data_IF_049075227517
#
_entry.id   IF_049075227517
#
_cell.length_a   1.000
_cell.length_b   1.000
_cell.length_c   1.000
_cell.angle_alpha   90.00
_cell.angle_beta   90.00
_cell.angle_gamma   90.00
#
_symmetry.space_group_name_H-M   'P 1'
#
loop_
_entity.id
_entity.type
_entity.pdbx_description
1 polymer ?
#
# COMPACT_ATOMS: atom_id res chain seq x y z
N UNK A 1 -21.40 5.08 3.33
CA UNK A 1 -20.21 4.49 3.36
C UNK A 1 -19.22 4.69 2.66
N UNK A 2 -17.84 5.59 3.44
CA UNK A 2 -16.54 5.31 2.41
C UNK A 2 -15.60 5.26 2.98
N UNK A 3 -14.80 4.65 1.78
CA UNK A 3 -13.66 3.17 2.04
C UNK A 3 -12.61 3.82 1.26
N UNK A 4 -11.59 4.57 1.71
CA UNK A 4 -9.87 4.86 1.52
C UNK A 4 -9.18 3.55 0.50
N UNK A 5 -8.52 3.55 -0.30
CA UNK A 5 -7.81 2.73 -0.84
C UNK A 5 -6.51 3.58 -1.08
N UNK A 6 -5.35 2.38 -0.60
CA UNK A 6 -4.12 2.77 -0.32
C UNK A 6 -3.55 1.86 -0.46
N UNK A 7 -2.12 1.87 -1.49
CA UNK A 7 -0.84 0.62 -1.91
C UNK A 7 0.21 1.57 -1.95
N UNK A 8 1.12 0.48 -1.20
CA UNK A 8 2.48 0.56 -1.65
C UNK A 8 3.68 -0.90 -1.69
N UNK A 9 4.09 -0.97 -2.75
CA UNK A 9 4.29 -2.41 -3.24
C UNK A 9 5.66 -1.76 -3.90
N UNK A 10 6.52 -2.74 -3.01
CA UNK A 10 8.01 -2.95 -3.69
C UNK A 10 8.52 -4.47 -3.20
N UNK A 11 9.11 -5.20 -3.89
CA UNK A 11 10.04 -6.44 -3.10
C UNK A 11 11.29 -5.95 -3.27
N UNK A 12 12.00 -5.97 -1.90
CA UNK A 12 13.43 -6.06 -1.52
C UNK A 12 14.23 -7.37 -1.71
N UNK A 13 14.87 -7.32 -2.61
CA UNK A 13 16.36 -7.83 -2.20
C UNK A 13 17.43 -7.47 -1.38
N UNK A 14 17.95 -7.89 -0.35
CA UNK A 14 18.47 -6.96 0.54
C UNK A 14 20.24 -7.16 0.76
N UNK A 15 20.42 -8.38 -0.94
CA UNK A 15 21.74 -8.40 -1.97
C UNK A 15 21.87 -7.74 -2.43
N UNK A 16 20.84 -7.00 -3.28
CA UNK A 16 21.38 -6.13 -4.39
C UNK A 16 22.04 -5.03 -3.33
N UNK A 17 23.35 -3.97 -3.90
CA UNK A 17 23.78 -3.74 -3.26
C UNK A 17 23.67 -1.77 -3.89
N UNK A 18 22.88 -2.00 -5.04
CA UNK A 18 22.37 -0.12 -4.81
C UNK A 18 20.71 -0.04 -4.52
N UNK A 19 20.46 0.46 -4.12
CA UNK A 19 18.85 0.78 -3.47
C UNK A 19 17.75 1.02 -4.05
N UNK A 20 16.71 1.06 -3.88
CA UNK A 20 15.36 1.52 -4.67
C UNK A 20 15.36 3.12 -4.23
N UNK A 21 15.62 3.69 -5.04
CA UNK A 21 15.25 5.43 -4.82
C UNK A 21 14.05 5.88 -5.52
N UNK A 22 13.34 7.00 -4.80
CA UNK A 22 11.96 7.42 -5.62
C UNK A 22 11.86 7.64 -7.01
N UNK A 23 13.26 7.72 -8.08
CA UNK A 23 13.15 7.22 -9.32
C UNK A 23 12.51 6.39 -9.76
N UNK A 24 12.16 5.08 -9.24
CA UNK A 24 11.81 4.00 -9.89
C UNK A 24 10.67 4.24 -9.43
N UNK A 25 9.70 4.42 -8.13
CA UNK A 25 8.06 4.87 -8.22
C UNK A 25 7.84 5.40 -8.87
N UNK A 26 8.40 7.17 -9.66
CA UNK A 26 7.78 7.78 -10.52
C UNK A 26 8.44 7.28 -12.14
N UNK A 27 9.01 6.10 -11.82
CA UNK A 27 8.95 5.51 -13.57
C UNK A 27 7.56 4.13 -13.55
N UNK A 28 7.58 3.96 -12.10
CA UNK A 28 6.73 2.76 -12.39
C UNK A 28 5.02 2.67 -12.33
N UNK A 29 4.94 3.17 -10.37
CA UNK A 29 3.73 4.25 -10.18
C UNK A 29 3.65 4.89 -9.24
N UNK A 30 3.23 5.78 -9.05
CA UNK A 30 2.86 6.95 -8.32
C UNK A 30 1.86 7.84 -8.76
N UNK A 31 0.96 7.24 -7.70
CA UNK A 31 -0.44 8.41 -7.98
C UNK A 31 -0.93 8.93 -6.49
N UNK A 32 -2.04 10.04 -6.70
CA UNK A 32 -2.87 10.41 -5.49
C UNK A 32 -4.41 10.32 -6.17
N UNK A 33 -5.05 10.47 -5.59
CA UNK A 33 -6.53 10.58 -5.88
C UNK A 33 -7.07 9.95 -6.91
N UNK A 34 -8.30 11.09 -7.72
CA UNK A 34 -8.86 10.41 -8.97
C UNK A 34 -7.78 9.36 -9.79
N UNK A 35 -6.75 10.04 -10.23
CA UNK A 35 -5.98 9.47 -11.16
C UNK A 35 -5.45 8.36 -11.06
N UNK A 36 -5.51 7.24 -9.35
CA UNK A 36 -5.71 6.36 -9.28
C UNK A 36 -6.49 5.35 -9.71
N UNK A 37 -7.63 5.88 -9.85
CA UNK A 37 -8.97 5.35 -10.39
C UNK A 37 -8.51 5.14 -11.54
N UNK A 38 -8.68 6.48 -12.36
CA UNK A 38 -8.43 6.45 -13.91
C UNK A 38 -7.43 5.61 -14.55
N UNK A 39 -6.15 4.74 -13.73
CA UNK A 39 -5.40 4.66 -14.34
C UNK A 39 -5.45 2.55 -14.04
N UNK A 40 -6.08 2.36 -12.70
CA UNK A 40 -5.70 0.73 -12.58
C UNK A 40 -7.15 0.12 -12.03
N UNK A 41 -8.26 1.00 -11.92
CA UNK A 41 -10.11 0.09 -12.05
C UNK A 41 -10.01 -0.99 -13.43
N UNK A 42 -9.60 -0.47 -14.17
CA UNK A 42 -10.10 -1.50 -15.94
C UNK A 42 -8.90 -2.39 -15.57
N UNK A 43 -8.42 -2.84 -14.75
CA UNK A 43 -6.96 -3.60 -14.81
C UNK A 43 -6.70 -5.04 -14.38
N UNK A 44 -5.70 -5.77 -14.26
CA UNK A 44 -5.85 -7.05 -13.98
C UNK A 44 -5.14 -6.94 -12.05
N UNK A 45 -4.91 -5.79 -11.74
CA UNK A 45 -4.03 -5.57 -10.45
C UNK A 45 -4.93 -5.38 -9.32
N UNK A 46 -4.76 -6.10 -8.00
CA UNK A 46 -5.62 -6.31 -6.89
C UNK A 46 -6.47 -4.78 -6.29
N UNK A 47 -6.04 -3.18 -6.90
CA UNK A 47 -6.68 -2.46 -6.93
C UNK A 47 -7.38 -2.54 -8.10
N UNK A 48 -7.56 -3.00 -8.85
CA UNK A 48 -8.83 -3.37 -9.87
C UNK A 48 -10.45 -3.74 -9.16
N UNK A 49 -9.65 -4.78 -8.33
CA UNK A 49 -10.35 -5.61 -7.67
C UNK A 49 -11.25 -4.99 -6.47
N UNK A 50 -10.34 -3.94 -5.49
CA UNK A 50 -11.25 -3.42 -5.16
C UNK A 50 -12.03 -1.89 -5.42
N UNK A 51 -11.73 -1.62 -6.58
CA UNK A 51 -12.71 -0.53 -7.03
C UNK A 51 -14.10 -1.27 -7.36
N UNK A 52 -13.96 -2.34 -8.10
CA UNK A 52 -14.79 -3.25 -8.82
C UNK A 52 -16.03 -3.95 -7.61
N UNK A 53 -15.29 -4.51 -6.51
CA UNK A 53 -15.96 -4.57 -5.05
C UNK A 53 -16.69 -3.63 -4.21
N UNK A 54 -16.15 -2.39 -4.10
CA UNK A 54 -16.72 -1.41 -4.30
C UNK A 54 -17.57 -0.76 -4.62
N UNK A 55 -17.67 -0.62 -5.96
CA UNK A 55 -18.78 -0.23 -6.81
C UNK A 55 -20.05 -1.00 -6.96
N UNK A 56 -19.86 -2.37 -6.73
CA UNK A 56 -20.76 -3.64 -6.27
C UNK A 56 -21.77 -3.64 -5.28
N UNK A 57 -20.79 -3.09 -4.19
CA UNK A 57 -21.22 -3.37 -2.84
C UNK A 57 -22.09 -1.71 -2.77
N UNK A 58 -22.22 -0.70 -3.95
CA UNK A 58 -22.38 0.49 -3.57
C UNK A 58 -22.39 1.30 -2.07
N UNK A 59 -20.53 1.32 -2.10
CA UNK A 59 -19.91 1.97 -1.45
C UNK A 59 -18.87 2.72 -2.31
N UNK A 60 -19.07 4.15 -1.67
CA UNK A 60 -18.14 5.00 -2.03
C UNK A 60 -16.26 4.59 -1.89
N UNK A 61 -15.87 4.58 -3.07
CA UNK A 61 -14.24 4.56 -3.41
C UNK A 61 -13.66 5.99 -3.32
N UNK A 62 -12.88 6.00 -2.14
CA UNK A 62 -11.85 7.05 -1.94
C UNK A 62 -10.15 6.35 -2.00
N UNK A 63 -9.83 6.86 -3.60
CA UNK A 63 -8.91 6.45 -3.68
C UNK A 63 -7.55 7.39 -3.15
N UNK A 64 -6.80 7.11 -2.52
CA UNK A 64 -5.42 8.08 -1.29
C UNK A 64 -4.05 7.81 -1.77
N UNK A 65 -3.62 7.04 -2.17
CA UNK A 65 -2.18 6.77 -2.48
C UNK A 65 -2.11 5.40 -3.02
N UNK A 66 -1.72 5.27 -3.91
CA UNK A 66 -0.96 4.18 -4.49
C UNK A 66 0.73 4.78 -5.63
N UNK A 67 1.44 3.85 -4.59
CA UNK A 67 2.89 3.86 -5.20
C UNK A 67 3.14 2.02 -5.52
N UNK A 68 3.98 2.55 -6.71
CA UNK A 68 4.87 0.90 -7.09
C UNK A 68 6.27 0.76 -7.40
N UNK A 69 7.03 0.23 -7.15
CA UNK A 69 8.51 -0.16 -8.19
C UNK A 69 8.28 -1.56 -8.12
N UNK A 70 9.71 -1.64 -9.23
CA UNK A 70 9.55 -2.87 -9.59
C UNK A 70 10.36 -3.63 -8.75
N UNK A 71 11.02 -5.11 -8.23
CA UNK A 71 11.86 -5.82 -7.33
C UNK A 71 13.15 -5.23 -7.40
N UNK A 72 13.68 -5.03 -6.37
CA UNK A 72 15.22 -4.68 -6.56
C UNK A 72 15.60 -4.34 -5.39
N UNK A 73 16.47 -3.44 -4.78
CA UNK A 73 17.76 -3.45 -3.33
C UNK A 73 16.50 -3.18 -2.62
N UNK A 74 16.87 -2.61 -1.35
CA UNK A 74 16.38 -1.73 -0.38
C UNK A 74 16.18 -0.71 -0.69
N UNK A 75 15.05 0.03 -0.11
CA UNK A 75 14.24 1.37 -0.26
C UNK A 75 15.46 2.44 0.61
N UNK A 76 15.99 3.73 -0.27
CA UNK A 76 16.89 4.55 0.76
C UNK A 76 15.84 4.98 1.84
N UNK A 77 16.43 5.59 2.80
CA UNK A 77 16.01 6.11 3.66
C UNK A 77 14.89 7.49 3.68
N UNK A 78 15.40 8.21 2.98
CA UNK A 78 15.28 9.34 2.50
C UNK A 78 13.57 9.14 1.53
N UNK A 79 13.42 7.91 0.63
CA UNK A 79 12.70 7.58 -0.40
C UNK A 79 11.29 7.01 0.07
N UNK A 80 11.69 6.37 1.07
CA UNK A 80 10.72 6.05 1.84
C UNK A 80 10.00 6.90 3.16
N UNK A 81 10.65 7.83 3.84
CA UNK A 81 9.82 8.69 4.68
C UNK A 81 9.38 9.90 3.33
N UNK A 82 10.25 9.66 2.37
CA UNK A 82 9.33 10.94 1.15
C UNK A 82 7.64 10.04 0.91
N UNK A 83 7.94 8.98 0.75
CA UNK A 83 6.78 8.04 0.37
C UNK A 83 5.76 8.26 1.03
N UNK A 84 5.51 7.76 2.85
CA UNK A 84 5.08 8.36 3.73
C UNK A 84 4.42 9.39 3.95
N UNK A 85 5.30 10.71 3.71
CA UNK A 85 4.87 11.92 4.12
C UNK A 85 3.83 12.17 3.20
N UNK A 86 4.30 11.38 1.61
CA UNK A 86 3.03 11.86 -0.02
C UNK A 86 1.11 11.09 0.84
N UNK A 87 1.93 9.59 1.33
CA UNK A 87 0.92 8.66 2.04
C UNK A 87 -0.14 9.67 3.01
N UNK A 88 0.55 10.03 4.06
CA UNK A 88 0.01 10.51 4.76
C UNK A 88 -0.94 11.98 4.99
N UNK A 89 -0.27 12.49 4.34
CA UNK A 89 -0.67 14.14 3.36
C UNK A 89 -1.79 13.82 2.52
N UNK A 90 -1.47 12.61 1.73
CA UNK A 90 -2.79 12.43 1.13
C UNK A 90 -4.39 11.89 1.78
N UNK A 91 -3.90 10.87 2.55
CA UNK A 91 -4.99 10.25 3.82
C UNK A 91 -5.91 11.88 4.95
N UNK A 92 -4.94 12.75 4.65
CA UNK A 92 -5.38 13.86 6.00
C UNK A 92 -5.87 14.49 5.08
N UNK A 93 -6.09 14.40 3.71
CA UNK A 93 -6.91 15.21 2.47
C UNK A 93 -8.04 14.63 2.49
N UNK A 94 -8.21 13.16 3.27
CA UNK A 94 -9.59 12.52 2.76
C UNK A 94 -10.86 12.51 3.13
N UNK A 95 -10.85 13.47 4.30
CA UNK A 95 -12.23 13.22 5.38
C UNK A 95 -12.50 12.14 5.77
N UNK A 96 -13.37 12.11 6.78
CA UNK A 96 -14.18 11.04 6.93
C UNK A 96 -14.26 9.90 6.31
N UNK A 97 -13.24 8.46 6.78
CA UNK A 97 -13.50 7.24 6.21
C UNK A 97 -14.12 6.41 7.04
N UNK A 98 -15.38 4.75 6.67
CA UNK A 98 -15.50 3.97 7.39
C UNK A 98 -14.65 2.47 7.51
N UNK A 99 -13.30 3.14 6.48
CA UNK A 99 -12.40 2.03 6.80
C UNK A 99 -11.36 1.91 5.55
N UNK A 100 -10.54 1.36 5.29
CA UNK A 100 -9.38 1.32 4.34
C UNK A 100 -9.36 0.14 3.93
N UNK A 101 -9.03 0.14 2.55
CA UNK A 101 -8.70 -1.06 1.42
C UNK A 101 -6.81 -0.97 1.48
N UNK A 102 -6.50 -2.00 1.64
CA UNK A 102 -4.65 -1.57 1.90
C UNK A 102 -4.00 -2.28 0.98
N UNK A 103 -3.13 -2.65 0.13
CA UNK A 103 -2.18 -3.24 -0.79
C UNK A 103 -1.00 -2.82 0.13
N UNK A 104 -0.22 -3.65 0.67
CA UNK A 104 1.37 -3.60 0.76
C UNK A 104 1.54 -4.70 0.18
N UNK A 105 3.13 -4.89 -0.22
CA UNK A 105 3.90 -6.24 -0.76
C UNK A 105 3.75 -7.26 0.12
N UNK A 106 4.08 -6.59 1.35
CA UNK A 106 4.77 -7.67 2.47
C UNK A 106 5.89 -7.67 2.23
N UNK A 107 7.10 -7.57 1.33
CA UNK A 107 8.04 -7.78 1.26
C UNK A 107 8.95 -6.47 1.21
N UNK A 108 8.38 -5.38 1.60
CA UNK A 108 8.93 -4.09 1.48
C UNK A 108 10.11 -3.59 2.49
N UNK A 109 11.39 -3.72 2.41
CA UNK A 109 12.47 -3.02 2.82
C UNK A 109 13.03 -1.66 2.77
N UNK A 110 12.89 -1.00 3.69
CA UNK A 110 13.77 0.18 3.87
C UNK A 110 15.42 0.30 4.59
N UNK A 111 15.66 1.02 4.53
CA UNK A 111 17.17 1.22 4.78
C UNK A 111 16.63 1.59 6.78
N UNK A 112 15.99 1.97 6.79
CA UNK A 112 15.57 2.28 8.51
C UNK A 112 14.68 1.48 8.81
N UNK A 113 13.88 0.94 7.83
CA UNK A 113 12.50 -0.32 8.93
C UNK A 113 12.87 -1.55 7.51
N UNK A 114 13.57 -2.69 8.35
CA UNK A 114 13.52 -4.00 7.85
C UNK A 114 12.17 -4.39 7.63
N UNK A 115 11.49 -4.36 8.23
CA UNK A 115 10.20 -4.51 8.06
C UNK A 115 9.04 -3.29 7.87
N UNK A 116 8.81 -2.97 6.37
CA UNK A 116 8.87 -1.20 5.75
C UNK A 116 7.17 -1.82 5.88
N UNK A 117 6.75 -2.86 5.45
CA UNK A 117 5.42 -3.10 5.41
C UNK A 117 4.29 -2.84 6.15
N UNK A 118 5.05 -3.51 7.74
CA UNK A 118 4.46 -3.28 9.22
C UNK A 118 4.40 -2.14 9.70
N UNK A 119 5.59 -0.92 9.34
CA UNK A 119 5.82 0.15 9.53
C UNK A 119 4.77 0.72 9.19
N UNK A 120 4.67 1.35 7.87
CA UNK A 120 3.72 1.94 7.37
C UNK A 120 2.15 1.35 7.73
N UNK A 121 1.79 0.32 7.73
CA UNK A 121 0.24 -0.12 8.09
C UNK A 121 0.41 0.00 9.93
N UNK A 122 1.60 0.07 10.84
CA UNK A 122 1.31 0.46 11.87
C UNK A 122 1.19 2.16 12.43
N UNK A 123 1.78 2.79 11.28
CA UNK A 123 1.81 4.29 11.51
C UNK A 123 0.22 4.54 11.13
N UNK A 124 -0.72 3.96 10.21
CA UNK A 124 -2.20 4.14 9.69
C UNK A 124 -2.90 3.45 10.52
N UNK A 125 -2.73 2.41 10.86
CA UNK A 125 -3.21 2.39 12.09
C UNK A 125 -3.23 3.03 13.74
N UNK A 126 -2.51 3.62 13.85
CA UNK A 126 -2.41 4.82 14.73
C UNK A 126 -3.47 6.16 14.38
N UNK A 127 -3.04 6.59 13.09
CA UNK A 127 -3.75 7.67 12.75
C UNK A 127 -5.22 7.58 12.11
N UNK A 128 -5.45 6.33 11.99
CA UNK A 128 -7.01 6.22 11.60
C UNK A 128 -7.82 5.28 12.91
N UNK A 129 -7.28 5.05 13.76
CA UNK A 129 -7.84 4.22 14.86
C UNK A 129 -9.14 3.09 14.86
N UNK A 130 -10.12 2.99 15.42
CA UNK A 130 -10.47 1.85 15.57
C UNK A 130 -11.28 1.20 13.84
N UNK A 131 -11.47 2.52 12.88
CA UNK A 131 -12.32 1.54 12.00
C UNK A 131 -11.25 0.24 11.38
N UNK A 132 -12.20 -0.36 10.23
CA UNK A 132 -11.22 -1.45 9.82
C UNK A 132 -10.59 -1.13 8.65
N UNK A 133 -9.26 -1.97 8.69
CA UNK A 133 -8.71 -1.97 8.06
C UNK A 133 -8.05 -3.22 7.46
N UNK A 134 -8.63 -3.15 6.14
CA UNK A 134 -8.28 -4.86 5.78
C UNK A 134 -7.17 -4.92 4.59
N UNK A 135 -6.46 -6.07 4.24
CA UNK A 135 -5.63 -5.46 2.78
C UNK A 135 -5.56 -7.09 2.07
N UNK A 136 -4.86 -6.89 0.73
CA UNK A 136 -4.32 -7.83 0.40
C UNK A 136 -2.85 -8.33 0.45
N UNK A 137 -2.22 -9.03 0.40
CA UNK A 137 -0.80 -9.68 0.77
C UNK A 137 -0.13 -10.84 -0.94
N UNK A 138 0.70 -10.38 -0.96
CA UNK A 138 1.48 -11.34 -1.86
C UNK A 138 2.19 -12.57 -1.54
N UNK A 139 1.56 -13.36 -2.06
CA UNK A 139 2.49 -14.87 -1.29
C UNK A 139 3.30 -14.65 -1.22
N UNK A 140 4.75 -13.95 -1.61
CA UNK A 140 6.31 -14.12 -1.24
C UNK A 140 6.08 -13.00 0.34
N UNK A 141 5.43 -12.60 0.71
CA UNK A 141 5.50 -11.51 1.93
C UNK A 141 5.89 -12.41 3.11
N UNK A 142 6.88 -11.51 3.56
CA UNK A 142 7.55 -11.75 4.89
C UNK A 142 6.39 -11.07 6.12
N UNK A 143 5.52 -12.23 6.12
CA UNK A 143 4.57 -11.73 6.94
C UNK A 143 4.89 -11.50 8.82
N UNK A 144 4.65 -9.95 8.95
CA UNK A 144 4.87 -9.62 9.94
C UNK A 144 3.87 -9.77 11.25
N UNK A 145 4.60 -9.95 12.79
CA UNK A 145 3.67 -9.50 13.69
C UNK A 145 2.80 -8.49 13.61
N UNK A 146 3.87 -6.95 13.37
CA UNK A 146 3.51 -5.85 13.32
C UNK A 146 1.86 -5.65 12.07
N UNK A 147 2.09 -6.12 10.84
CA UNK A 147 1.44 -6.13 9.84
C UNK A 147 -0.45 -6.55 10.38
N UNK A 148 0.14 -7.78 10.63
CA UNK A 148 -1.08 -8.48 11.47
C UNK A 148 -1.84 -7.73 12.75
N UNK A 149 -1.40 -7.38 13.37
CA UNK A 149 -1.42 -6.21 14.91
C UNK A 149 -2.02 -4.95 14.05
N UNK A 150 -1.35 -4.72 12.93
CA UNK A 150 -2.33 -2.84 12.26
C UNK A 150 -3.13 -3.72 11.28
N UNK A 151 -3.50 -4.45 11.33
CA UNK A 151 -4.94 -5.37 10.58
C UNK A 151 -5.91 -5.84 10.78
N UNK A 152 -7.09 -5.19 10.21
CA UNK A 152 -8.75 -6.31 10.93
C UNK A 152 -8.27 -7.39 10.13
N UNK A 153 -7.86 -7.66 8.91
CA UNK A 153 -7.76 -9.01 7.69
C UNK A 153 -6.69 -8.50 6.72
N UNK A 154 -6.13 -9.39 6.43
CA UNK A 154 -5.45 -9.82 5.57
C UNK A 154 -5.51 -10.91 4.50
N UNK A 155 -5.70 -10.87 3.33
CA UNK A 155 -6.18 -11.41 2.26
C UNK A 155 -5.07 -12.33 1.47
N UNK A 156 -4.49 -12.91 1.21
CA UNK A 156 -3.27 -13.47 0.43
C UNK A 156 -3.51 -13.81 -0.98
N UNK A 157 -2.97 -13.99 -1.83
CA UNK A 157 -3.12 -14.19 -3.38
C UNK A 157 -3.31 -15.97 -2.81
N UNK A 158 -3.60 -16.88 -4.01
CA UNK A 158 -3.78 -17.89 -3.61
C UNK A 158 -3.03 -19.04 -5.26
N UNK A 159 -2.29 -18.38 -5.85
CA UNK A 159 -1.75 -18.84 -7.12
C UNK A 159 -0.25 -18.02 -7.44
N UNK A 160 0.54 -18.61 -7.52
CA UNK A 160 2.20 -18.46 -7.66
C UNK A 160 2.06 -19.18 -9.45
N UNK A 161 2.92 -18.04 -10.21
CA UNK A 161 3.08 -18.64 -11.56
C UNK A 161 4.63 -18.44 -11.83
#
# INVERSE_FOLDING_TARGET
>A
MRVGIIALLHESNTLIRQPTTRRHFEQDLLLTGAAIRDRLADTHHEIGGFFAGLDEAGVEAVPIFAARAVPFGTIEADTFDWLLAQLFDALGQAGTLDGVLVAPHGATVSQRHPDADGYWLGELRRQFGSQPIIGTLDPHANLSAAMVAATDALIAYRTNP
#
